data_IF_981033848759
#
_entry.id   IF_981033848759
#
_cell.length_a   1.000
_cell.length_b   1.000
_cell.length_c   1.000
_cell.angle_alpha   90.00
_cell.angle_beta   90.00
_cell.angle_gamma   90.00
#
_symmetry.space_group_name_H-M   'P 1'
#
loop_
_entity.id
_entity.type
_entity.pdbx_description
1 polymer ?
#
# COMPACT_ATOMS: atom_id res chain seq x y z
N UNK A 1 15.46 -5.75 9.80
CA UNK A 1 15.35 -4.05 10.03
C UNK A 1 14.19 -3.23 9.23
N UNK A 2 13.57 -3.97 7.98
CA UNK A 2 12.78 -3.72 7.31
C UNK A 2 11.21 -3.83 8.44
N UNK A 3 11.21 -4.89 9.13
CA UNK A 3 9.97 -5.09 9.78
C UNK A 3 10.24 -4.04 11.25
N UNK A 4 11.19 -3.77 11.65
CA UNK A 4 11.11 -2.80 12.58
C UNK A 4 10.85 -1.03 12.23
N UNK A 5 11.34 -0.98 10.88
CA UNK A 5 10.83 0.34 10.21
C UNK A 5 9.15 0.51 10.16
N UNK A 6 8.52 -0.94 9.54
CA UNK A 6 7.32 -0.69 9.71
C UNK A 6 6.50 -1.00 10.98
N UNK A 7 7.22 -1.83 11.83
CA UNK A 7 6.53 -1.39 13.46
C UNK A 7 6.54 -0.04 13.75
N UNK A 8 7.69 0.69 13.60
CA UNK A 8 7.96 1.98 14.23
C UNK A 8 6.87 3.22 14.40
N UNK A 9 6.49 2.80 12.51
CA UNK A 9 5.26 3.30 12.26
C UNK A 9 4.08 3.27 12.79
N UNK A 10 3.76 2.59 13.68
CA UNK A 10 2.64 2.20 14.54
C UNK A 10 2.66 2.90 16.27
N UNK A 11 3.98 3.55 16.77
CA UNK A 11 4.23 4.16 17.91
C UNK A 11 3.06 5.08 18.02
N UNK A 12 3.01 4.77 19.66
CA UNK A 12 2.02 5.80 20.14
C UNK A 12 2.45 7.23 20.58
N UNK A 13 1.67 8.26 20.70
CA UNK A 13 2.47 9.40 21.24
C UNK A 13 3.17 9.22 22.95
N UNK A 14 4.27 9.75 23.20
CA UNK A 14 4.87 9.03 24.37
C UNK A 14 6.14 8.43 24.11
N UNK A 15 6.03 7.57 23.34
CA UNK A 15 7.13 5.88 22.43
C UNK A 15 8.19 6.82 22.03
N UNK A 16 9.59 7.24 22.87
CA UNK A 16 10.30 7.87 22.00
C UNK A 16 11.70 6.53 21.77
N UNK A 17 11.48 5.20 22.02
CA UNK A 17 11.96 4.30 21.83
C UNK A 17 11.72 3.89 20.30
N UNK A 18 10.09 3.99 20.07
CA UNK A 18 9.88 3.83 18.40
C UNK A 18 10.39 4.87 17.79
N UNK A 19 10.79 6.20 18.47
CA UNK A 19 11.66 7.20 17.09
C UNK A 19 12.66 6.73 16.91
N UNK A 20 13.44 6.30 17.78
CA UNK A 20 14.96 6.13 18.00
C UNK A 20 14.94 4.81 16.97
N UNK A 21 13.95 3.75 17.18
CA UNK A 21 14.05 2.47 16.20
C UNK A 21 13.63 2.59 14.73
N UNK A 22 12.85 3.87 14.54
CA UNK A 22 12.76 4.66 12.98
C UNK A 22 14.04 4.85 12.94
N UNK A 23 14.81 5.89 13.44
CA UNK A 23 15.93 6.50 12.93
C UNK A 23 17.46 5.78 12.94
N UNK A 24 17.07 4.62 13.63
CA UNK A 24 18.38 3.67 13.41
C UNK A 24 17.71 2.62 11.64
N UNK A 25 16.36 2.16 12.03
CA UNK A 25 16.21 0.97 10.86
C UNK A 25 16.40 2.15 9.88
N UNK A 26 15.61 3.41 9.46
CA UNK A 26 16.05 4.12 8.57
C UNK A 26 17.61 4.54 7.91
N UNK A 27 18.60 5.02 8.59
CA UNK A 27 19.66 4.99 8.11
C UNK A 27 20.64 3.68 8.18
N UNK A 28 20.40 2.73 8.54
CA UNK A 28 20.62 1.44 8.11
C UNK A 28 20.25 0.67 7.12
N UNK A 29 18.96 0.76 6.60
CA UNK A 29 18.67 0.10 4.97
C UNK A 29 19.20 0.99 4.58
N UNK A 30 19.18 2.67 4.44
CA UNK A 30 19.74 3.47 3.45
C UNK A 30 21.13 3.24 2.96
N UNK A 31 21.84 2.47 3.94
CA UNK A 31 23.25 1.97 4.10
C UNK A 31 23.51 0.77 3.30
N UNK A 32 22.35 0.06 3.48
CA UNK A 32 22.13 -1.20 2.69
C UNK A 32 21.64 -1.63 1.50
N UNK A 33 20.81 -0.67 1.43
CA UNK A 33 20.13 -0.56 0.07
C UNK A 33 21.26 -1.26 -1.68
N UNK A 34 22.31 -0.51 -1.78
CA UNK A 34 23.35 -1.05 -2.14
C UNK A 34 23.88 -2.36 -2.74
N UNK A 35 23.71 -3.09 -1.59
CA UNK A 35 23.58 -4.60 -1.24
C UNK A 35 22.59 -5.56 -1.94
N UNK A 36 21.23 -4.70 -1.17
CA UNK A 36 20.06 -5.83 -1.35
C UNK A 36 20.36 -5.99 -3.20
N UNK A 37 19.41 -7.70 -2.83
CA UNK A 37 18.68 -8.07 -4.29
C UNK A 37 17.22 -7.07 -4.72
N UNK A 38 17.06 -6.96 -5.73
CA UNK A 38 16.30 -6.65 -6.38
C UNK A 38 15.00 -6.32 -5.49
N UNK A 39 14.43 -7.80 -5.20
CA UNK A 39 13.15 -7.86 -4.61
C UNK A 39 12.95 -7.31 -3.21
N UNK A 40 13.98 -7.31 -2.56
CA UNK A 40 14.43 -6.68 -1.33
C UNK A 40 14.16 -5.37 -1.26
N UNK A 41 14.85 -4.76 -2.36
CA UNK A 41 15.55 -3.09 -2.86
C UNK A 41 14.24 -2.37 -3.17
N UNK A 42 13.20 -2.75 -3.67
CA UNK A 42 11.89 -2.75 -3.93
C UNK A 42 10.98 -2.74 -2.89
N UNK A 43 11.07 -3.52 -1.94
CA UNK A 43 10.16 -3.81 -0.77
C UNK A 43 11.04 -2.40 0.17
N UNK A 44 12.16 -2.29 0.44
CA UNK A 44 12.92 -0.78 0.63
C UNK A 44 11.98 0.09 0.25
N UNK A 45 12.48 0.81 -1.09
CA UNK A 45 11.62 1.57 -1.65
C UNK A 45 10.20 1.61 -1.32
N UNK A 46 9.33 0.84 -1.14
CA UNK A 46 7.95 1.24 -1.54
C UNK A 46 7.78 1.53 0.67
N UNK A 47 8.35 0.86 1.16
CA UNK A 47 8.53 1.64 2.89
C UNK A 47 8.79 2.86 2.86
N UNK A 48 9.91 3.46 2.26
CA UNK A 48 10.48 4.37 2.31
C UNK A 48 9.10 5.28 1.58
N UNK A 49 8.51 5.45 1.03
CA UNK A 49 7.93 6.25 0.30
C UNK A 49 6.29 6.46 1.32
N UNK A 50 5.76 4.99 1.94
CA UNK A 50 4.95 5.61 3.14
C UNK A 50 5.20 4.09 3.50
N UNK A 51 4.92 3.91 4.77
CA UNK A 51 4.62 2.59 5.58
C UNK A 51 3.23 1.88 5.41
N UNK A 52 3.05 0.34 5.42
CA UNK A 52 2.08 -0.35 5.13
C UNK A 52 0.61 -0.08 6.17
N UNK A 53 0.84 0.72 7.13
CA UNK A 53 0.18 0.59 8.05
C UNK A 53 -0.63 2.36 8.25
N UNK A 54 0.01 3.07 7.27
CA UNK A 54 -0.45 4.24 6.97
C UNK A 54 -0.71 4.47 5.33
N UNK A 55 -0.52 3.22 4.83
CA UNK A 55 -1.39 3.10 3.59
C UNK A 55 -2.86 2.82 3.60
N UNK A 56 -3.67 3.28 2.54
CA UNK A 56 -4.93 2.71 2.49
C UNK A 56 -4.86 1.30 1.73
N UNK A 57 -4.89 0.56 2.31
CA UNK A 57 -5.22 -1.20 2.79
C UNK A 57 -5.24 -1.89 0.67
N UNK A 58 -6.69 -1.10 0.51
CA UNK A 58 -6.82 -1.60 -0.81
C UNK A 58 -5.95 -1.00 -1.90
N UNK A 59 -5.91 -0.05 -1.87
CA UNK A 59 -4.55 0.23 -3.06
C UNK A 59 -3.56 -0.31 -2.84
N UNK A 60 -2.72 -0.68 -2.01
CA UNK A 60 -1.64 -1.93 -2.19
C UNK A 60 -1.88 -3.02 -2.04
N UNK A 61 -3.18 -3.45 -2.06
CA UNK A 61 -3.08 -5.44 -2.36
C UNK A 61 -2.74 -5.56 -3.70
N UNK A 62 -2.48 -4.78 -4.73
CA UNK A 62 -2.17 -5.26 -6.00
C UNK A 62 -0.49 -5.75 -5.60
N UNK A 63 0.02 -4.44 -5.06
CA UNK A 63 1.25 -4.38 -5.02
C UNK A 63 2.24 -5.61 -3.80
N UNK A 64 1.32 -6.21 -2.88
CA UNK A 64 1.36 -6.93 -2.15
C UNK A 64 1.16 -8.50 -2.48
N UNK A 65 0.38 -8.71 -3.40
CA UNK A 65 0.24 -9.85 -4.14
C UNK A 65 1.15 -9.89 -4.94
N UNK A 66 1.77 -9.32 -5.94
CA UNK A 66 2.80 -9.19 -6.93
C UNK A 66 4.24 -9.24 -5.88
N UNK A 67 4.21 -8.32 -4.75
CA UNK A 67 5.72 -8.56 -4.36
C UNK A 67 5.61 -10.24 -3.70
N UNK A 68 4.35 -10.70 -3.19
CA UNK A 68 4.23 -12.51 -2.12
C UNK A 68 4.59 -13.59 -3.40
N UNK A 69 3.98 -12.98 -4.92
CA UNK A 69 4.12 -13.83 -6.24
C UNK A 69 5.59 -14.01 -6.19
N UNK A 70 6.69 -13.14 -5.79
CA UNK A 70 8.54 -13.36 -6.23
C UNK A 70 8.54 -14.16 -4.96
N UNK A 71 8.39 -14.26 -4.41
CA UNK A 71 8.92 -15.03 -2.94
C UNK A 71 8.79 -16.52 -3.16
N UNK A 72 10.11 -16.92 -2.71
CA UNK A 72 10.57 -18.14 -3.15
C UNK A 72 9.46 -19.15 -2.58
N UNK A 73 9.27 -19.06 -1.08
CA UNK A 73 8.88 -19.97 0.09
C UNK A 73 6.93 -19.49 -0.12
N UNK A 74 6.18 -19.04 -1.54
CA UNK A 74 5.19 -18.78 -1.40
C UNK A 74 4.20 -19.83 -1.90
N UNK A 75 2.97 -19.68 -0.56
CA UNK A 75 2.02 -20.64 -0.88
C UNK A 75 1.23 -20.18 -2.04
N UNK A 76 1.20 -21.37 -3.11
CA UNK A 76 0.58 -20.93 -4.40
C UNK A 76 -1.25 -20.61 -4.00
N UNK A 77 -1.87 -20.87 -2.84
CA UNK A 77 -2.70 -21.01 -2.98
C UNK A 77 -3.57 -19.31 -2.58
N UNK A 78 -2.43 -18.65 -1.65
CA UNK A 78 -2.60 -17.56 -1.45
C UNK A 78 -2.97 -16.41 -1.96
N UNK A 79 -1.66 -16.26 -3.13
CA UNK A 79 -2.26 -15.08 -4.16
C UNK A 79 -3.29 -15.35 -4.77
N UNK A 80 -3.85 -16.39 -5.06
CA UNK A 80 -5.09 -17.05 -6.33
C UNK A 80 -6.31 -16.51 -5.11
N UNK A 81 -6.30 -17.01 -3.81
CA UNK A 81 -7.31 -15.99 -3.46
C UNK A 81 -7.25 -14.94 -2.73
N UNK A 82 -6.26 -13.82 -2.67
CA UNK A 82 -6.18 -12.35 -2.55
C UNK A 82 -6.87 -11.93 -3.91
N UNK A 83 -6.27 -12.27 -4.82
CA UNK A 83 -6.83 -12.16 -6.49
C UNK A 83 -8.27 -12.22 -6.56
N UNK A 84 -8.54 -13.56 -6.34
CA UNK A 84 -10.31 -13.87 -6.38
C UNK A 84 -11.04 -12.32 -5.55
N UNK A 85 -10.53 -12.52 -3.95
CA UNK A 85 -11.00 -11.76 -3.24
C UNK A 85 -11.09 -10.21 -3.80
N UNK A 86 -9.97 -10.12 -4.25
CA UNK A 86 -10.16 -8.46 -5.09
C UNK A 86 -10.95 -8.35 -5.99
N UNK A 87 -11.38 -9.25 -6.93
CA UNK A 87 -12.04 -8.97 -8.07
C UNK A 87 -13.15 -9.18 -7.48
N UNK A 88 -13.68 -9.46 -6.68
CA UNK A 88 -14.89 -9.95 -5.85
C UNK A 88 -15.27 -8.48 -5.35
N UNK A 89 -14.48 -8.27 -4.81
CA UNK A 89 -14.79 -6.75 -3.95
C UNK A 89 -15.18 -5.74 -4.90
N UNK A 90 -13.67 -5.58 -5.78
CA UNK A 90 -13.59 -4.63 -7.07
C UNK A 90 -15.29 -4.77 -7.74
N UNK A 91 -15.57 -5.91 -7.80
CA UNK A 91 -16.50 -5.89 -8.98
C UNK A 91 -17.80 -5.17 -8.30
N UNK A 92 -18.01 -5.79 -7.45
CA UNK A 92 -19.27 -5.12 -6.60
C UNK A 92 -19.52 -3.26 -6.57
N UNK A 93 -18.28 -3.03 -6.13
CA UNK A 93 -18.12 -1.54 -5.91
C UNK A 93 -18.26 -0.97 -7.05
N UNK A 94 -17.47 -1.39 -8.27
CA UNK A 94 -17.60 -0.20 -9.24
C UNK A 94 -18.96 -0.55 -9.94
N UNK A 95 -19.56 -1.41 -9.55
CA UNK A 95 -20.84 -1.20 -10.17
C UNK A 95 -21.67 -0.50 -9.26
N UNK A 96 -22.24 -0.52 -8.26
CA UNK A 96 -22.30 0.93 -7.16
C UNK A 96 -21.79 1.94 -7.01
N UNK A 97 -20.49 2.09 -7.34
CA UNK A 97 -19.76 3.48 -7.26
C UNK A 97 -19.78 3.68 -8.89
N UNK A 98 -20.36 3.29 -9.82
CA UNK A 98 -19.98 4.10 -11.12
C UNK A 98 -21.31 4.13 -11.39
N UNK A 99 -22.43 2.95 -11.06
CA UNK A 99 -24.07 3.86 -10.66
C UNK A 99 -24.06 4.82 -10.08
N UNK A 100 -23.54 5.22 -8.80
CA UNK A 100 -23.73 6.15 -7.85
C UNK A 100 -23.22 7.38 -8.69
N UNK A 101 -21.88 7.32 -9.14
CA UNK A 101 -21.75 8.19 -9.46
C UNK A 101 -22.21 9.08 -10.59
N UNK A 102 -22.69 7.89 -12.45
CA UNK A 102 -23.60 8.45 -12.98
C UNK A 102 -24.76 8.68 -12.45
N UNK A 103 -25.65 8.68 -11.02
CA UNK A 103 -26.34 8.87 -10.59
C UNK A 103 -25.97 10.66 -10.31
N UNK A 104 -25.35 10.80 -9.55
CA UNK A 104 -24.80 12.46 -9.11
C UNK A 104 -24.62 13.14 -10.22
N UNK A 105 -23.61 12.38 -11.21
CA UNK A 105 -23.44 13.31 -12.27
C UNK A 105 -24.65 13.77 -13.24
N UNK A 106 -25.68 12.78 -13.21
CA UNK A 106 -27.03 12.70 -13.85
C UNK A 106 -27.85 14.03 -13.14
N UNK A 107 -27.90 13.66 -11.86
CA UNK A 107 -28.75 14.89 -10.81
C UNK A 107 -28.08 15.88 -10.68
N UNK A 108 -26.61 16.66 -11.30
CA UNK A 108 -26.58 17.36 -10.83
C UNK A 108 -26.33 18.18 -12.48
N UNK A 109 -26.88 17.53 -13.18
CA UNK A 109 -26.70 18.61 -14.71
C UNK A 109 -24.99 18.61 -15.18
N UNK A 110 -24.81 18.91 -16.79
CA UNK A 110 -23.58 19.41 -16.79
C UNK A 110 -22.98 20.81 -16.08
N UNK A 111 -22.31 19.86 -15.61
CA UNK A 111 -20.61 21.05 -14.57
C UNK A 111 -20.52 21.79 -15.82
N UNK A 112 -21.04 23.20 -15.95
CA UNK A 112 -20.60 24.66 -16.48
C UNK A 112 -20.01 25.04 -15.56
N UNK A 113 -18.87 25.03 -15.59
CA UNK A 113 -17.67 26.07 -14.78
C UNK A 113 -16.57 25.37 -13.89
N UNK A 114 -16.02 23.97 -14.30
CA UNK A 114 -14.50 24.06 -13.81
C UNK A 114 -13.66 24.13 -15.03
N UNK A 115 -13.56 25.51 -14.98
CA UNK A 115 -12.15 25.88 -15.41
C UNK A 115 -11.10 25.39 -14.20
N UNK A 116 -10.07 24.70 -14.52
CA UNK A 116 -8.98 24.86 -14.04
C UNK A 116 -8.22 25.52 -14.13
N UNK A 117 -8.25 26.67 -12.79
CA UNK A 117 -6.71 27.69 -12.96
C UNK A 117 -5.70 27.24 -12.46
#
# INVERSE_FOLDING_TARGET
MLELLEASYLALEGEDLMDAARDFSTETLKDCIPNLDCDLAEQVSHVFELPSQRRVQWFDVKWHINAYEKDRHMNAMLPELAKLHFNIYSSSHTSERVEGIIQVVEESGPLKGFEFR
#
